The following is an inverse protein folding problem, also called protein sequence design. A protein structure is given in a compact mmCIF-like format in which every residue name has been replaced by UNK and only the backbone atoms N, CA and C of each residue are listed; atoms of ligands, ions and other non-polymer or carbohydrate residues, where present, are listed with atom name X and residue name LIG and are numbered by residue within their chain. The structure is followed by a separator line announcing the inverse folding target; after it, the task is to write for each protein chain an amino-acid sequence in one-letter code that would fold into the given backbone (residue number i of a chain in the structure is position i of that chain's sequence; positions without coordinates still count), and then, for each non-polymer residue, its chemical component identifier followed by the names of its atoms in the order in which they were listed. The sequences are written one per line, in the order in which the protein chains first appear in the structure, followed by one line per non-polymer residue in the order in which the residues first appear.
data_IF_528872301980
#
_entry.id   IF_528872301980
#
_cell.length_a   1.000
_cell.length_b   1.000
_cell.length_c   1.000
_cell.angle_alpha   90.00
_cell.angle_beta   90.00
_cell.angle_gamma   90.00
#
_symmetry.space_group_name_H-M   'P 1'
#
loop_
_entity.id
_entity.type
_entity.pdbx_description
1 polymer ?
#
# COMPACT_ATOMS: atom_id res chain seq x y z
N UNK A 1 -16.21 25.42 1.91
CA UNK A 1 -14.80 25.10 2.25
C UNK A 1 -14.40 23.75 3.10
N UNK A 2 -15.69 23.61 3.99
CA UNK A 2 -15.64 22.21 4.69
C UNK A 2 -15.76 21.06 3.62
N UNK A 3 -16.73 20.99 2.38
CA UNK A 3 -16.97 19.96 1.59
C UNK A 3 -16.32 19.49 0.62
N UNK A 4 -15.16 20.54 0.34
CA UNK A 4 -14.12 20.48 -1.01
C UNK A 4 -12.78 20.02 -0.19
N UNK A 5 -12.68 20.26 1.48
CA UNK A 5 -11.62 19.45 1.87
C UNK A 5 -11.68 17.90 2.22
N UNK A 6 -13.20 17.90 2.53
CA UNK A 6 -13.08 16.29 2.79
C UNK A 6 -13.33 15.61 1.75
N UNK A 7 -13.58 16.14 0.30
CA UNK A 7 -13.55 15.49 -0.95
C UNK A 7 -12.28 14.89 -1.27
N UNK A 8 -10.92 15.79 -1.37
CA UNK A 8 -9.41 15.62 -1.27
C UNK A 8 -9.12 14.80 -0.03
N UNK A 9 -9.48 15.25 1.04
CA UNK A 9 -9.38 13.77 2.09
C UNK A 9 -9.56 12.67 1.10
N UNK A 10 -11.07 12.60 1.13
CA UNK A 10 -11.54 11.49 0.99
C UNK A 10 -11.01 10.65 -0.32
N UNK A 11 -10.59 11.18 -1.66
CA UNK A 11 -10.18 11.12 -2.94
C UNK A 11 -9.04 10.50 -2.80
N UNK A 12 -8.22 11.07 -2.20
CA UNK A 12 -6.69 11.11 -2.04
C UNK A 12 -6.40 9.66 -1.08
N UNK A 13 -6.95 9.82 0.50
CA UNK A 13 -6.63 8.48 0.99
C UNK A 13 -7.43 7.28 0.81
N UNK A 14 -9.18 7.20 -0.16
CA UNK A 14 -9.04 6.48 -1.01
C UNK A 14 -8.34 5.56 -1.84
N UNK A 15 -7.63 6.67 -2.81
CA UNK A 15 -6.54 5.55 -4.04
C UNK A 15 -5.82 4.92 -2.67
N UNK A 16 -5.06 5.34 -1.79
CA UNK A 16 -3.68 4.94 -1.01
C UNK A 16 -4.08 3.75 -0.65
N UNK A 17 -5.84 3.78 0.40
CA UNK A 17 -6.06 2.73 0.74
C UNK A 17 -6.42 1.61 -0.38
N UNK A 18 -6.96 1.66 -1.46
CA UNK A 18 -6.71 1.03 -2.78
C UNK A 18 -5.71 0.28 -3.17
N UNK A 19 -4.62 0.71 -3.02
CA UNK A 19 -3.04 0.23 -3.28
C UNK A 19 -2.52 -0.54 -1.73
N UNK A 20 -2.96 -0.27 -0.90
CA UNK A 20 -2.80 -0.62 0.39
C UNK A 20 -3.78 -2.43 0.59
N UNK A 21 -5.00 -2.04 -0.08
CA UNK A 21 -5.62 -3.57 -0.02
C UNK A 21 -4.85 -3.94 -1.61
N UNK A 22 -4.50 -3.73 -2.54
CA UNK A 22 -3.74 -4.68 -3.32
C UNK A 22 -2.73 -5.31 -2.88
N UNK A 23 -1.88 -5.00 -2.41
CA UNK A 23 -0.77 -5.07 -2.22
C UNK A 23 -0.70 -6.07 -0.65
N UNK A 24 -1.93 -6.03 0.00
CA UNK A 24 -2.51 -7.25 0.77
C UNK A 24 -2.67 -8.35 0.05
N UNK A 25 -3.49 -8.28 -0.50
CA UNK A 25 -3.63 -9.54 -1.71
C UNK A 25 -3.03 -9.94 -2.81
N UNK A 26 -1.78 -9.47 -2.98
CA UNK A 26 -0.37 -9.74 -3.50
C UNK A 26 0.13 -10.13 -2.61
N UNK A 27 0.63 -9.69 -1.38
CA UNK A 27 1.48 -10.63 -0.29
C UNK A 27 0.55 -11.89 0.28
N UNK A 28 -0.93 -12.26 0.03
CA UNK A 28 -1.51 -13.15 0.53
C UNK A 28 -0.82 -14.14 -0.49
N UNK A 29 -0.97 -13.62 -1.57
CA UNK A 29 -0.85 -14.50 -2.85
C UNK A 29 0.60 -15.24 -3.07
N UNK A 30 1.43 -14.45 -2.35
CA UNK A 30 2.89 -15.07 -2.29
C UNK A 30 3.00 -15.61 -1.09
N UNK A 31 2.40 -15.23 -0.09
CA UNK A 31 2.20 -16.72 0.91
C UNK A 31 1.41 -17.38 0.78
N UNK A 32 0.77 -17.89 0.17
CA UNK A 32 0.07 -18.80 -0.27
C UNK A 32 0.80 -19.96 -1.33
N UNK A 33 1.15 -19.12 -2.49
CA UNK A 33 2.47 -19.92 -2.89
C UNK A 33 3.88 -20.56 -2.17
N UNK A 34 4.04 -19.48 -1.45
CA UNK A 34 5.53 -20.34 -0.44
C UNK A 34 5.08 -21.61 0.41
N UNK A 35 3.49 -21.29 0.43
CA UNK A 35 2.92 -22.48 1.23
C UNK A 35 3.13 -23.92 0.54
N UNK A 36 2.35 -23.56 -0.35
CA UNK A 36 1.89 -24.47 -1.37
C UNK A 36 3.20 -25.49 -2.28
N UNK A 37 4.37 -24.76 -2.31
CA UNK A 37 5.75 -25.27 -2.56
C UNK A 37 7.19 -24.36 -1.92
N UNK A 38 7.38 -25.00 -0.49
CA UNK A 38 8.15 -23.46 -0.23
C UNK A 38 9.83 -24.14 -1.08
N UNK A 39 9.71 -24.76 -1.51
CA UNK A 39 11.20 -24.60 -2.92
C UNK A 39 10.90 -23.71 -4.26
N UNK A 40 9.82 -23.30 -4.13
CA UNK A 40 9.63 -22.19 -5.13
C UNK A 40 10.34 -21.49 -4.88
N UNK A 41 11.00 -20.63 -6.02
CA UNK A 41 11.79 -19.49 -6.00
C UNK A 41 10.96 -18.11 -6.15
N UNK A 42 10.88 -17.73 -5.09
CA UNK A 42 10.06 -16.06 -4.93
C UNK A 42 10.75 -15.09 -4.76
N UNK A 43 11.96 -15.18 -4.57
CA UNK A 43 13.22 -14.01 -4.01
C UNK A 43 12.54 -12.97 -5.07
N UNK A 44 12.96 -12.86 -6.47
CA UNK A 44 12.89 -11.78 -7.24
C UNK A 44 10.90 -11.08 -7.25
N UNK A 45 10.23 -11.79 -6.93
CA UNK A 45 9.02 -11.70 -6.70
C UNK A 45 8.51 -10.97 -5.44
N UNK A 46 9.30 -11.42 -4.51
CA UNK A 46 9.50 -10.81 -2.68
C UNK A 46 10.04 -9.36 -2.95
N UNK A 47 11.09 -9.19 -3.79
CA UNK A 47 11.71 -8.26 -4.25
C UNK A 47 10.82 -6.97 -4.96
N UNK A 48 10.41 -7.24 -5.75
CA UNK A 48 9.83 -6.33 -6.31
C UNK A 48 8.22 -5.57 -5.72
N UNK A 49 7.78 -6.98 -4.92
CA UNK A 49 6.74 -6.64 -4.12
C UNK A 49 6.97 -6.02 -2.92
N UNK A 50 8.11 -5.58 -2.05
CA UNK A 50 9.08 -4.97 -1.23
C UNK A 50 9.33 -3.65 -1.57
N UNK A 51 9.41 -3.34 -2.87
CA UNK A 51 9.60 -2.25 -3.46
C UNK A 51 8.87 -1.62 -3.61
N UNK A 52 7.61 -2.42 -4.08
CA UNK A 52 6.22 -1.83 -3.99
C UNK A 52 5.64 -1.18 -2.69
N UNK A 53 5.61 -2.21 -2.04
CA UNK A 53 4.97 -1.83 -0.52
C UNK A 53 5.78 -1.06 0.29
N UNK A 54 7.18 -0.03 -0.29
CA UNK A 54 8.11 0.36 0.33
C UNK A 54 7.73 1.67 -0.37
N UNK A 55 7.30 1.81 -1.66
CA UNK A 55 6.73 2.74 -2.13
C UNK A 55 4.96 3.44 -1.47
N UNK A 56 4.17 2.60 -1.24
CA UNK A 56 2.84 2.78 -0.68
C UNK A 56 3.19 3.74 0.59
N UNK A 57 4.27 3.36 1.41
CA UNK A 57 4.25 3.41 3.06
C UNK A 57 4.63 4.78 3.03
N UNK A 58 5.86 5.67 1.93
CA UNK A 58 6.11 6.64 1.34
C UNK A 58 5.17 7.41 1.24
N UNK A 59 4.36 7.19 0.48
CA UNK A 59 3.36 8.07 -0.08
C UNK A 59 2.45 8.23 1.56
N UNK A 60 2.08 6.68 2.17
CA UNK A 60 1.58 7.07 3.66
C UNK A 60 1.97 8.59 4.55
N UNK A 61 3.36 8.34 4.35
CA UNK A 61 4.03 8.68 5.47
C UNK A 61 3.48 10.43 5.05
N UNK A 62 3.63 11.00 3.93
CA UNK A 62 3.70 11.89 3.20
C UNK A 62 2.31 12.49 3.59
N UNK A 63 1.03 12.48 3.11
CA UNK A 63 -0.37 11.60 3.42
C UNK A 63 -0.62 11.80 4.99
N UNK A 64 0.01 11.47 5.65
CA UNK A 64 0.14 11.60 7.28
C UNK A 64 0.30 12.85 7.45
N UNK A 65 1.35 13.36 7.06
CA UNK A 65 2.45 14.70 7.58
C UNK A 65 1.52 15.63 7.07
N UNK A 66 0.59 15.61 5.63
CA UNK A 66 0.02 17.07 5.64
C UNK A 66 -1.44 16.99 6.06
N UNK A 67 -2.03 15.89 6.63
CA UNK A 67 -3.59 15.86 6.73
C UNK A 67 -3.81 16.30 8.24
N UNK A 68 -2.60 14.95 9.17
CA UNK A 68 -2.90 15.25 9.98
C UNK A 68 -1.96 15.96 11.25
N UNK A 69 -0.84 16.43 10.66
CA UNK A 69 0.46 17.14 11.65
C UNK A 69 0.60 18.25 11.25
N UNK A 70 0.38 18.38 9.67
CA UNK A 70 0.55 20.12 9.23
C UNK A 70 -0.77 20.85 9.26
N UNK A 71 -1.88 20.36 10.01
CA UNK A 71 -3.06 20.69 10.51
C UNK A 71 -3.04 22.07 11.53
#
# INVERSE_FOLDING_TARGET
METTYGAYFLTITGIHGTHVLIGIVWASLLLAAFLDDPATDLAGRIEVFGLYWHFVDVVWIILFTLFYLVR
#
